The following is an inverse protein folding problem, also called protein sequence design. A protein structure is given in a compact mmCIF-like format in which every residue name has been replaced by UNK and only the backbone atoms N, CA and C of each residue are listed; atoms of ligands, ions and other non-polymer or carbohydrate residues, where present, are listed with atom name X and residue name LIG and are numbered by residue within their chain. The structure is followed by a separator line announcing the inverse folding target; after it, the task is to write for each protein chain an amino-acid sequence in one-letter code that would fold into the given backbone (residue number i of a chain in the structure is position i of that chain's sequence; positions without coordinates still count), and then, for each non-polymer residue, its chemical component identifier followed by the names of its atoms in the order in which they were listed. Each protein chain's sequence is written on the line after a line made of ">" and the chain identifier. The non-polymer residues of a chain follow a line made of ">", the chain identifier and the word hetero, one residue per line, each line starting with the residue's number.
data_IF_490215883896
#
_entry.id   IF_490215883896
#
_cell.length_a   1.000
_cell.length_b   1.000
_cell.length_c   1.000
_cell.angle_alpha   90.00
_cell.angle_beta   90.00
_cell.angle_gamma   90.00
#
_symmetry.space_group_name_H-M   'P 1'
#
loop_
_entity.id
_entity.type
_entity.pdbx_description
1 polymer ?
#
# COMPACT_ATOMS: atom_id res chain seq x y z
N UNK A 1 8.38 -16.74 15.85
CA UNK A 1 7.25 -18.09 16.38
C UNK A 1 6.68 -18.72 15.42
N UNK A 2 7.04 -19.71 15.01
CA UNK A 2 6.62 -20.43 13.86
C UNK A 2 4.96 -21.09 14.34
N UNK A 3 4.14 -20.61 13.83
CA UNK A 3 2.41 -21.08 14.09
C UNK A 3 2.52 -22.08 13.66
N UNK A 4 1.58 -23.11 14.13
CA UNK A 4 1.08 -24.44 13.79
C UNK A 4 0.02 -24.25 12.74
N UNK A 5 -0.40 -24.86 11.90
CA UNK A 5 -1.68 -24.34 10.60
C UNK A 5 -2.77 -25.15 11.67
N UNK A 6 -3.84 -24.89 11.67
CA UNK A 6 -4.65 -25.77 12.65
C UNK A 6 -5.86 -25.58 11.83
N UNK A 7 -7.35 -26.54 11.93
CA UNK A 7 -8.53 -26.58 11.17
C UNK A 7 -9.33 -25.80 11.95
N UNK A 8 -9.98 -24.65 11.10
CA UNK A 8 -10.89 -23.75 12.03
C UNK A 8 -12.12 -24.88 12.96
N UNK A 9 -12.31 -23.88 14.06
CA UNK A 9 -13.59 -24.74 14.85
C UNK A 9 -14.64 -24.36 14.52
N UNK A 10 -15.24 -23.23 13.56
CA UNK A 10 -16.37 -22.79 13.13
C UNK A 10 -15.91 -22.27 11.73
N UNK A 11 -16.90 -23.11 10.78
CA UNK A 11 -16.36 -22.46 9.46
C UNK A 11 -15.54 -22.31 8.69
N UNK A 12 -15.24 -21.24 8.13
CA UNK A 12 -13.83 -20.31 7.82
C UNK A 12 -13.05 -19.55 8.38
N UNK A 13 -13.48 -19.32 9.75
CA UNK A 13 -13.23 -18.51 10.37
C UNK A 13 -11.90 -18.44 10.86
N UNK A 14 -10.90 -17.34 10.84
CA UNK A 14 -9.65 -17.49 11.35
C UNK A 14 -9.12 -16.83 12.33
N UNK A 15 -8.26 -16.66 13.42
CA UNK A 15 -7.82 -15.72 13.91
C UNK A 15 -7.27 -14.12 13.25
N UNK A 16 -6.74 -13.27 14.23
CA UNK A 16 -6.41 -11.95 14.10
C UNK A 16 -5.32 -12.12 13.23
N UNK A 17 -4.83 -11.72 12.54
CA UNK A 17 -3.50 -11.97 10.86
C UNK A 17 -3.64 -13.81 10.38
N UNK A 18 -4.38 -14.07 10.50
CA UNK A 18 -4.70 -15.34 9.40
C UNK A 18 -5.46 -15.47 8.58
N UNK A 19 -5.36 -15.90 7.54
CA UNK A 19 -6.19 -16.20 6.69
C UNK A 19 -6.66 -18.05 6.58
N UNK A 20 -7.93 -18.20 5.76
CA UNK A 20 -7.91 -19.50 5.58
C UNK A 20 -7.98 -19.37 3.87
N UNK A 21 -6.87 -20.86 4.28
CA UNK A 21 -6.38 -21.67 2.83
C UNK A 21 -7.26 -22.66 2.64
N UNK A 22 -8.02 -22.46 1.51
CA UNK A 22 -8.82 -23.77 0.63
C UNK A 22 -8.04 -24.53 0.36
N UNK A 23 -6.95 -24.48 -0.18
CA UNK A 23 -6.27 -25.76 -0.55
C UNK A 23 -5.84 -26.65 0.73
N UNK A 24 -5.38 -26.16 1.94
CA UNK A 24 -4.76 -26.87 2.71
C UNK A 24 -6.32 -27.16 3.79
N UNK A 25 -7.11 -26.72 3.62
CA UNK A 25 -8.55 -26.60 4.72
C UNK A 25 -8.06 -26.19 5.91
N UNK A 26 -7.40 -25.17 6.06
CA UNK A 26 -6.54 -24.62 7.19
C UNK A 26 -6.97 -23.67 7.89
N UNK A 27 -6.56 -22.99 8.94
CA UNK A 27 -6.10 -21.40 8.99
C UNK A 27 -4.48 -21.19 9.27
N UNK A 28 -3.86 -20.23 8.33
CA UNK A 28 -2.50 -20.33 8.41
C UNK A 28 -2.25 -18.81 8.27
N UNK A 29 -1.09 -18.50 8.89
CA UNK A 29 -0.47 -16.71 9.25
C UNK A 29 -0.64 -16.25 7.78
N UNK A 30 -1.13 -15.02 7.93
CA UNK A 30 -0.51 -13.81 7.23
C UNK A 30 0.84 -13.30 7.45
N UNK A 31 1.42 -12.34 6.23
CA UNK A 31 2.60 -11.76 6.16
C UNK A 31 2.36 -10.61 6.81
N UNK A 32 3.13 -10.33 7.76
CA UNK A 32 3.72 -8.83 8.52
C UNK A 32 3.51 -7.84 7.00
N UNK A 33 3.55 -6.42 7.21
CA UNK A 33 3.74 -5.48 6.22
C UNK A 33 5.20 -5.20 5.71
N UNK A 34 5.79 -5.45 4.94
CA UNK A 34 6.84 -5.35 4.32
C UNK A 34 7.28 -6.84 3.41
N UNK A 35 6.22 -7.59 4.28
CA UNK A 35 6.71 -8.98 3.37
C UNK A 35 5.81 -9.66 2.52
N UNK A 36 5.43 -10.67 2.05
CA UNK A 36 4.48 -11.16 1.05
C UNK A 36 5.12 -12.54 1.09
N UNK A 37 3.83 -13.51 1.00
CA UNK A 37 3.61 -15.46 0.87
C UNK A 37 4.76 -15.95 0.23
N UNK A 38 5.85 -16.03 0.13
CA UNK A 38 6.93 -17.12 -0.62
C UNK A 38 6.66 -18.60 -0.92
N UNK A 39 6.00 -19.08 0.13
CA UNK A 39 5.22 -20.58 0.11
C UNK A 39 3.96 -20.72 1.37
N UNK A 40 3.35 -20.79 0.22
CA UNK A 40 1.30 -21.09 1.09
C UNK A 40 1.83 -22.12 2.18
N UNK A 41 0.64 -22.07 3.28
CA UNK A 41 0.95 -22.99 4.06
C UNK A 41 0.16 -24.21 3.48
N UNK A 42 0.76 -25.14 4.63
CA UNK A 42 -0.07 -26.73 3.67
C UNK A 42 -0.61 -27.25 5.11
N UNK A 43 -0.74 -28.89 5.16
CA UNK A 43 -1.82 -29.47 6.02
C UNK A 43 -0.51 -29.11 7.96
N UNK A 44 0.76 -29.28 7.12
CA UNK A 44 1.58 -29.47 8.75
C UNK A 44 2.97 -28.49 8.52
N UNK A 45 2.86 -27.27 7.42
CA UNK A 45 3.73 -25.98 7.73
C UNK A 45 2.94 -24.87 7.29
N UNK A 46 3.23 -24.19 8.14
CA UNK A 46 2.62 -22.56 7.75
C UNK A 46 3.15 -21.84 6.61
N UNK A 47 2.45 -20.64 6.06
CA UNK A 47 2.72 -19.51 5.52
C UNK A 47 4.47 -19.33 5.74
N UNK A 48 5.44 -19.23 4.54
CA UNK A 48 7.17 -18.91 4.98
C UNK A 48 6.91 -17.63 4.17
N UNK A 49 6.92 -16.40 5.26
CA UNK A 49 6.78 -15.24 4.08
C UNK A 49 8.67 -14.40 3.84
N UNK A 50 8.58 -13.50 2.61
CA UNK A 50 9.89 -13.38 2.75
C UNK A 50 9.87 -11.46 2.55
N UNK A 51 11.06 -10.87 2.65
CA UNK A 51 10.96 -9.60 2.89
C UNK A 51 10.62 -9.13 0.92
N UNK A 52 9.92 -8.03 0.59
CA UNK A 52 9.65 -7.39 -0.35
C UNK A 52 11.11 -7.02 -0.86
N UNK A 53 11.09 -7.02 -2.11
CA UNK A 53 12.43 -6.46 -3.44
C UNK A 53 12.53 -4.74 -2.84
N UNK A 54 13.75 -4.42 -3.38
CA UNK A 54 13.37 -2.80 -3.68
C UNK A 54 13.01 -2.50 -4.53
N UNK A 55 11.91 -1.34 -4.41
CA UNK A 55 10.74 -0.73 -4.96
C UNK A 55 9.57 -1.38 -4.99
N UNK A 56 9.19 -2.26 -4.03
CA UNK A 56 8.35 -2.84 -3.83
C UNK A 56 8.00 -3.01 -2.33
N UNK A 57 6.48 -2.87 -2.13
CA UNK A 57 6.09 -3.01 -0.71
C UNK A 57 5.07 -3.72 -0.09
N UNK A 58 4.15 -4.23 0.80
CA UNK A 58 3.06 -4.16 1.53
C UNK A 58 2.60 -3.41 2.77
N UNK A 59 1.65 -3.01 2.68
CA UNK A 59 1.62 -2.07 3.71
C UNK A 59 0.85 -2.60 4.93
N UNK A 60 -0.39 -3.63 4.69
CA UNK A 60 -1.32 -4.34 5.58
C UNK A 60 -0.91 -6.32 5.93
N UNK A 61 -1.09 -6.54 6.87
CA UNK A 61 -1.14 -7.85 7.23
C UNK A 61 -1.70 -9.17 5.60
N UNK A 62 -0.82 -9.81 5.14
CA UNK A 62 -1.39 -10.37 4.13
C UNK A 62 -1.01 -11.62 3.24
N UNK A 63 -1.47 -12.36 2.41
CA UNK A 63 -0.53 -13.42 1.72
C UNK A 63 -0.80 -13.08 0.50
N UNK A 64 -0.25 -12.01 -0.02
CA UNK A 64 -0.09 -11.98 -1.33
C UNK A 64 1.13 -12.73 -1.77
N UNK A 65 1.16 -13.12 -3.28
CA UNK A 65 2.61 -14.03 -3.35
C UNK A 65 3.60 -12.75 -3.91
N UNK A 66 3.16 -11.47 -3.87
CA UNK A 66 4.57 -10.66 -4.45
C UNK A 66 3.98 -9.39 -4.03
N UNK A 67 5.07 -8.44 -3.55
CA UNK A 67 4.92 -7.49 -3.23
C UNK A 67 4.72 -6.13 -4.21
N UNK A 68 3.26 -5.32 -3.77
CA UNK A 68 2.68 -4.24 -4.55
C UNK A 68 4.58 -3.09 -5.38
N UNK A 69 4.29 -2.87 -6.39
CA UNK A 69 5.06 -2.03 -7.00
C UNK A 69 4.59 -0.49 -6.29
N UNK A 70 6.48 -0.11 -5.64
CA UNK A 70 6.28 1.49 -5.56
C UNK A 70 5.90 2.14 -6.71
N UNK A 71 5.32 3.43 -6.70
CA UNK A 71 4.64 4.16 -7.58
C UNK A 71 6.22 5.13 -7.79
N UNK A 72 6.06 5.47 -9.31
CA UNK A 72 7.23 5.91 -10.11
C UNK A 72 7.76 7.29 -9.22
N UNK A 73 8.98 7.50 -9.63
CA UNK A 73 9.69 9.33 -8.99
C UNK A 73 8.47 10.18 -9.47
N UNK A 74 8.25 11.07 -8.08
CA UNK A 74 8.03 12.23 -9.12
C UNK A 74 8.17 12.85 -9.83
N UNK A 75 7.35 13.76 -10.50
CA UNK A 75 7.14 14.92 -11.63
C UNK A 75 7.95 16.22 -11.11
N UNK A 76 8.65 16.87 -12.05
CA UNK A 76 9.40 18.15 -11.58
C UNK A 76 8.20 19.41 -10.87
N UNK A 77 6.97 18.91 -11.19
CA UNK A 77 6.23 20.39 -10.91
C UNK A 77 5.62 19.55 -9.51
N UNK A 78 6.18 17.95 -8.54
CA UNK A 78 5.87 17.22 -7.90
C UNK A 78 7.02 17.43 -6.44
N UNK A 79 6.21 17.05 -5.18
CA UNK A 79 7.42 17.15 -4.01
C UNK A 79 6.89 15.26 -3.58
N UNK A 80 7.95 14.92 -3.50
CA UNK A 80 7.78 13.33 -2.81
C UNK A 80 7.70 13.96 -0.85
N UNK A 81 6.14 12.96 -0.56
CA UNK A 81 5.61 13.75 0.45
C UNK A 81 6.07 12.36 1.56
N UNK A 82 6.31 11.36 0.82
CA UNK A 82 6.05 10.15 1.35
C UNK A 82 7.06 9.26 0.47
N UNK A 83 8.39 8.40 1.46
CA UNK A 83 9.16 7.88 0.36
C UNK A 83 8.68 6.43 0.90
N UNK A 84 9.05 5.76 -0.83
CA UNK A 84 8.49 4.26 -1.12
C UNK A 84 9.40 3.58 0.29
N UNK A 85 8.90 2.63 0.90
CA UNK A 85 9.74 1.61 1.39
C UNK A 85 9.12 0.53 1.57
N UNK A 86 9.61 -0.53 2.19
CA UNK A 86 9.25 -2.40 2.18
C UNK A 86 7.45 -1.96 3.02
N UNK A 87 7.21 -1.38 3.10
CA UNK A 87 5.67 -1.18 3.90
C UNK A 87 4.88 0.05 3.71
N UNK A 88 5.08 1.10 2.93
CA UNK A 88 4.28 2.37 2.27
C UNK A 88 5.03 2.29 0.73
N UNK A 89 4.11 3.13 0.87
CA UNK A 89 4.43 3.63 -1.07
C UNK A 89 5.08 4.69 -1.70
N UNK A 90 5.23 5.18 -2.76
CA UNK A 90 5.70 6.78 -2.40
C UNK A 90 4.57 7.32 -2.87
N UNK A 91 4.27 8.34 -2.47
CA UNK A 91 3.27 9.47 -2.45
C UNK A 91 4.02 10.77 -2.74
N UNK A 92 3.26 11.52 -3.97
CA UNK A 92 3.65 12.51 -4.81
C UNK A 92 2.49 13.35 -4.58
N UNK A 93 2.52 14.64 -3.98
CA UNK A 93 2.33 15.71 -4.00
C UNK A 93 2.61 17.08 -4.75
N UNK A 94 1.72 18.03 -5.14
CA UNK A 94 1.71 19.11 -5.59
C UNK A 94 2.69 20.26 -5.25
N UNK A 95 3.91 21.08 -5.78
CA UNK A 95 4.55 21.74 -5.29
C UNK A 95 3.57 23.01 -4.49
N UNK A 96 4.44 23.80 -3.89
CA UNK A 96 3.17 25.40 -3.53
C UNK A 96 3.07 26.18 -4.81
N UNK A 97 1.91 26.39 -5.21
CA UNK A 97 1.24 27.32 -6.09
C UNK A 97 0.85 26.21 -6.99
N UNK A 98 0.53 24.92 -7.05
CA UNK A 98 -0.01 24.30 -7.77
C UNK A 98 -0.88 23.30 -7.09
N UNK A 99 -2.43 23.02 -7.85
CA UNK A 99 -3.08 22.21 -7.47
C UNK A 99 -2.97 20.89 -7.98
N UNK A 100 -3.70 19.76 -7.39
CA UNK A 100 -3.82 18.37 -7.78
C UNK A 100 -5.25 18.64 -8.71
N UNK A 101 -4.76 18.31 -10.14
CA UNK A 101 -5.56 18.05 -11.32
C UNK A 101 -6.29 16.66 -11.42
N UNK A 102 -5.32 15.88 -11.16
CA UNK A 102 -5.99 14.55 -11.18
C UNK A 102 -5.41 13.93 -9.66
N UNK A 103 -6.00 13.19 -9.12
CA UNK A 103 -5.84 12.43 -7.99
C UNK A 103 -5.15 10.92 -8.33
N UNK A 104 -4.44 10.01 -7.34
CA UNK A 104 -4.47 8.73 -7.36
C UNK A 104 -4.67 8.67 -6.11
N UNK A 105 -5.00 7.05 -5.98
CA UNK A 105 -5.24 6.25 -4.75
C UNK A 105 -4.72 7.16 -3.37
N UNK A 106 -3.85 7.55 -3.32
CA UNK A 106 -2.71 8.25 -2.46
C UNK A 106 -1.75 9.45 -3.28
N UNK A 107 -2.01 10.66 -3.00
CA UNK A 107 -1.39 11.74 -4.04
C UNK A 107 -1.89 11.91 -5.05
N UNK A 108 -0.88 12.48 -6.07
CA UNK A 108 -1.48 13.39 -6.81
C UNK A 108 -0.87 12.53 -8.06
N UNK A 109 -1.85 12.56 -9.40
CA UNK A 109 -1.06 12.10 -10.64
C UNK A 109 -0.68 13.28 -11.79
N UNK A 110 -1.25 14.03 -11.40
CA UNK A 110 -1.15 15.52 -12.17
C UNK A 110 -1.26 16.67 -11.71
N UNK A 111 -0.50 18.01 -11.52
CA UNK A 111 -0.34 19.26 -11.08
C UNK A 111 -0.80 19.68 -12.27
N UNK A 112 -1.19 20.94 -11.75
CA UNK A 112 -1.65 22.42 -12.39
C UNK A 112 -1.38 23.24 -12.27
N UNK A 113 -1.13 24.34 -12.53
CA UNK A 113 -0.52 25.82 -11.65
C UNK A 113 -2.32 26.53 -11.00
N UNK A 114 -1.84 27.42 -10.16
CA UNK A 114 -3.13 28.16 -9.47
C UNK A 114 -2.91 29.17 -10.52
N UNK A 115 -4.31 29.27 -11.02
CA UNK A 115 -4.28 30.90 -11.56
C UNK A 115 -4.27 31.77 -10.95
N UNK A 116 -2.86 32.70 -11.37
CA UNK A 116 -3.18 33.89 -11.16
C UNK A 116 -4.12 34.95 -11.43
N UNK A 117 -5.12 35.61 -10.35
CA UNK A 117 -6.27 37.03 -10.81
C UNK A 117 -5.47 37.78 -11.35
N UNK A 118 -6.09 38.70 -12.25
CA UNK A 118 -6.18 39.76 -12.91
C UNK A 118 -5.79 40.59 -12.09
N UNK A 119 -5.29 41.87 -12.25
CA UNK A 119 -5.80 43.03 -11.83
C UNK A 119 -7.40 43.46 -11.64
N UNK A 120 -7.62 43.71 -9.95
CA UNK A 120 -8.47 44.13 -10.27
C UNK A 120 -9.71 42.95 -9.18
N UNK A 121 -8.90 41.59 -9.51
CA UNK A 121 -9.77 40.21 -8.82
C UNK A 121 -8.91 39.81 -7.71
N UNK A 122 -9.56 39.36 -6.79
CA UNK A 122 -8.75 38.48 -5.75
C UNK A 122 -9.42 36.48 -5.62
N UNK A 123 -8.18 36.26 -5.05
CA UNK A 123 -9.07 34.78 -4.64
C UNK A 123 -9.91 34.68 -3.40
N UNK A 124 -11.34 34.34 -4.53
CA UNK A 124 -12.62 33.78 -3.59
C UNK A 124 -12.37 32.64 -2.47
N UNK A 125 -11.39 31.43 -3.11
CA UNK A 125 -11.44 30.44 -2.10
C UNK A 125 -9.83 30.04 -2.18
N UNK A 126 -9.27 29.64 -1.11
CA UNK A 126 -7.71 29.37 -1.24
C UNK A 126 -8.08 27.63 -1.52
N UNK A 127 -6.50 26.99 -2.38
CA UNK A 127 -6.19 26.06 -2.02
C UNK A 127 -6.29 25.40 -0.77
N UNK A 128 -6.97 24.89 -0.74
CA UNK A 128 -6.70 23.14 0.75
C UNK A 128 -6.08 22.04 0.30
N UNK A 129 -5.74 21.70 -1.03
CA UNK A 129 -4.96 20.55 -1.19
C UNK A 129 -3.73 20.12 -0.93
#
# INVERSE_FOLDING_TARGET
>A
VAFTPYAPESGNTCRLREYYDQTAQMCCSKCPPGQHAKVFCTKTSDTVCDSCEDSTYTQLWNWVPECLSCGSRCSSDQVETQACTREQNRICTCRPGWYCALSKQEGCRLCAPLRKCRPGFGVARPDYS
#
